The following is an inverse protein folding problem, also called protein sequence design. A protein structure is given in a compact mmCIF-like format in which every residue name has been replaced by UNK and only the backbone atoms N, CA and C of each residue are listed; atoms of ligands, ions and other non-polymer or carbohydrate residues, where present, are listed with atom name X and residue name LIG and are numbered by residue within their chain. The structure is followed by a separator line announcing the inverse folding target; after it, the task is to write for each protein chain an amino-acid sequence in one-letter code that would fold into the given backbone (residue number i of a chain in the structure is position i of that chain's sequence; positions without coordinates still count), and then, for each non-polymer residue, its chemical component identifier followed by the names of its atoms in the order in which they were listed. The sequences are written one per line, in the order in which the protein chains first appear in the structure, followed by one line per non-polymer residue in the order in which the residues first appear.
data_IF_407819608954
#
_entry.id   IF_407819608954
#
_cell.length_a   1.000
_cell.length_b   1.000
_cell.length_c   1.000
_cell.angle_alpha   90.00
_cell.angle_beta   90.00
_cell.angle_gamma   90.00
#
_symmetry.space_group_name_H-M   'P 1'
#
loop_
_entity.id
_entity.type
_entity.pdbx_description
1 polymer ?
#
# COMPACT_ATOMS: atom_id res chain seq x y z
N UNK A 1 -34.05 -8.69 -37.73
CA UNK A 1 -33.92 -9.81 -37.16
C UNK A 1 -33.34 -10.82 -37.68
N UNK A 2 -32.19 -10.10 -38.55
CA UNK A 2 -30.95 -11.17 -39.01
C UNK A 2 -30.12 -11.72 -37.72
N UNK A 3 -29.87 -10.40 -36.90
CA UNK A 3 -28.46 -10.60 -35.98
C UNK A 3 -28.90 -11.70 -34.47
N UNK A 4 -29.88 -12.08 -34.08
CA UNK A 4 -30.27 -12.89 -33.41
C UNK A 4 -30.60 -14.03 -33.62
N UNK A 5 -31.08 -14.64 -35.07
CA UNK A 5 -30.66 -15.96 -35.78
C UNK A 5 -28.86 -16.63 -35.96
N UNK A 6 -28.11 -15.38 -35.68
CA UNK A 6 -26.75 -15.31 -35.92
C UNK A 6 -25.99 -15.63 -34.35
N UNK A 7 -26.52 -15.07 -33.11
CA UNK A 7 -26.26 -15.20 -31.53
C UNK A 7 -26.52 -16.65 -31.30
N UNK A 8 -27.80 -16.62 -31.58
CA UNK A 8 -28.24 -18.26 -31.46
C UNK A 8 -27.48 -19.11 -31.82
N UNK A 9 -27.23 -19.45 -33.06
CA UNK A 9 -26.08 -20.61 -33.55
C UNK A 9 -24.65 -20.69 -33.27
N UNK A 10 -23.76 -19.45 -32.60
CA UNK A 10 -23.05 -18.73 -31.97
C UNK A 10 -22.80 -19.44 -30.68
N UNK A 11 -23.79 -19.13 -30.07
CA UNK A 11 -23.87 -20.11 -28.38
C UNK A 11 -23.96 -21.59 -28.46
N UNK A 12 -25.00 -22.49 -29.50
CA UNK A 12 -24.65 -23.60 -30.14
C UNK A 12 -23.32 -23.98 -30.30
N UNK A 13 -22.59 -23.34 -31.33
CA UNK A 13 -21.66 -23.92 -31.58
C UNK A 13 -20.02 -24.33 -30.63
N UNK A 14 -20.42 -22.59 -29.65
CA UNK A 14 -19.69 -22.98 -28.63
C UNK A 14 -19.72 -23.92 -27.31
N UNK A 15 -20.86 -24.20 -27.74
CA UNK A 15 -21.66 -25.86 -26.40
C UNK A 15 -21.14 -26.88 -27.42
N UNK A 16 -21.01 -26.78 -28.74
CA UNK A 16 -21.14 -27.91 -29.12
C UNK A 16 -19.35 -27.75 -29.05
N UNK A 17 -18.43 -27.04 -29.03
CA UNK A 17 -16.81 -27.30 -28.79
C UNK A 17 -16.88 -27.74 -27.38
N UNK A 18 -17.22 -27.15 -26.83
CA UNK A 18 -17.09 -27.07 -25.22
C UNK A 18 -17.22 -28.90 -24.84
N UNK A 19 -18.51 -29.63 -25.68
CA UNK A 19 -18.39 -31.16 -25.61
C UNK A 19 -17.90 -32.10 -26.02
N UNK A 20 -16.96 -31.84 -27.21
CA UNK A 20 -15.58 -32.15 -28.03
C UNK A 20 -14.85 -32.05 -27.12
N UNK A 21 -14.43 -31.28 -26.01
CA UNK A 21 -12.90 -31.28 -25.43
C UNK A 21 -12.54 -32.56 -24.97
N UNK A 22 -11.92 -32.72 -24.73
CA UNK A 22 -10.92 -33.89 -24.30
C UNK A 22 -11.26 -33.70 -22.62
N UNK A 23 -11.55 -35.33 -22.27
CA UNK A 23 -12.19 -35.22 -20.54
C UNK A 23 -10.67 -34.35 -19.70
N UNK A 24 -9.87 -34.30 -20.28
CA UNK A 24 -8.58 -33.59 -19.20
C UNK A 24 -8.74 -32.13 -19.47
N UNK A 25 -9.67 -31.56 -19.78
CA UNK A 25 -9.91 -29.76 -20.06
C UNK A 25 -11.15 -29.81 -20.26
N UNK A 26 -12.17 -31.17 -19.64
CA UNK A 26 -13.72 -31.02 -18.90
C UNK A 26 -13.56 -29.96 -17.92
N UNK A 27 -14.46 -28.26 -17.95
CA UNK A 27 -14.49 -27.61 -16.38
C UNK A 27 -13.22 -26.28 -16.94
N UNK A 28 -12.46 -26.09 -17.68
CA UNK A 28 -11.70 -24.83 -18.46
C UNK A 28 -12.28 -24.03 -18.74
N UNK A 29 -12.82 -22.72 -18.98
CA UNK A 29 -13.19 -21.99 -19.25
C UNK A 29 -12.73 -22.27 -21.02
N UNK A 30 -13.61 -21.74 -21.95
CA UNK A 30 -13.07 -21.99 -23.30
C UNK A 30 -11.92 -20.73 -23.69
N UNK A 31 -10.79 -21.02 -24.28
CA UNK A 31 -9.78 -19.55 -24.33
C UNK A 31 -10.54 -18.53 -25.72
N UNK A 32 -9.77 -17.54 -25.14
CA UNK A 32 -10.41 -16.42 -26.02
C UNK A 32 -10.03 -17.11 -27.55
N UNK A 33 -8.63 -17.14 -27.74
CA UNK A 33 -9.17 -17.86 -29.11
C UNK A 33 -9.84 -18.90 -29.51
N UNK A 34 -9.61 -19.57 -28.87
CA UNK A 34 -10.87 -20.72 -29.40
C UNK A 34 -12.19 -20.15 -30.04
N UNK A 35 -12.71 -19.40 -29.10
CA UNK A 35 -14.14 -18.98 -28.79
C UNK A 35 -14.27 -17.91 -30.38
N UNK A 36 -13.00 -16.89 -30.76
CA UNK A 36 -12.97 -16.21 -31.75
C UNK A 36 -12.87 -17.46 -32.88
N UNK A 37 -11.95 -18.57 -32.99
CA UNK A 37 -11.82 -19.26 -34.04
C UNK A 37 -13.18 -19.64 -34.33
N UNK A 38 -14.79 -20.30 -33.53
CA UNK A 38 -15.54 -20.73 -33.30
C UNK A 38 -16.29 -19.25 -34.20
N UNK A 39 -16.19 -18.35 -33.60
CA UNK A 39 -16.73 -17.03 -34.24
C UNK A 39 -16.92 -17.00 -35.65
N UNK A 40 -15.59 -17.17 -36.02
CA UNK A 40 -14.77 -16.66 -37.53
C UNK A 40 -15.32 -17.62 -38.51
N UNK A 41 -15.12 -18.78 -38.05
CA UNK A 41 -15.60 -20.14 -38.63
C UNK A 41 -17.44 -19.92 -38.92
N UNK A 42 -18.37 -19.55 -38.28
CA UNK A 42 -19.61 -19.38 -38.57
C UNK A 42 -19.63 -17.92 -39.50
N UNK A 43 -19.27 -17.37 -39.53
CA UNK A 43 -19.47 -16.22 -40.30
C UNK A 43 -18.16 -16.24 -41.37
N UNK A 44 -18.09 -17.42 -41.55
CA UNK A 44 -17.36 -17.57 -42.98
C UNK A 44 -15.85 -16.93 -43.29
N UNK A 45 -14.74 -17.46 -41.72
CA UNK A 45 -13.27 -17.03 -42.02
C UNK A 45 -13.14 -15.23 -41.70
N UNK A 46 -11.54 -14.94 -41.71
CA UNK A 46 -11.01 -14.24 -41.41
C UNK A 46 -11.47 -12.80 -42.46
N UNK A 47 -11.70 -13.25 -43.62
CA UNK A 47 -11.65 -12.75 -45.19
C UNK A 47 -13.32 -11.72 -45.19
N UNK A 48 -14.15 -12.76 -44.35
CA UNK A 48 -15.77 -12.06 -44.21
C UNK A 48 -15.93 -11.11 -43.06
N UNK A 49 -14.78 -10.97 -42.62
CA UNK A 49 -15.15 -9.82 -41.20
C UNK A 49 -15.74 -8.61 -41.15
N UNK A 50 -14.97 -7.93 -42.42
CA UNK A 50 -15.12 -6.67 -42.98
C UNK A 50 -16.24 -6.70 -43.44
N UNK A 51 -17.05 -7.67 -44.03
CA UNK A 51 -18.04 -7.38 -44.61
C UNK A 51 -19.39 -7.70 -43.74
N UNK A 52 -19.17 -8.57 -43.04
CA UNK A 52 -20.41 -8.40 -41.84
C UNK A 52 -20.49 -6.57 -41.16
N UNK A 53 -19.54 -5.86 -40.91
CA UNK A 53 -19.59 -4.80 -40.34
C UNK A 53 -19.81 -3.62 -41.53
N UNK A 54 -19.60 -3.85 -42.93
CA UNK A 54 -19.63 -2.84 -43.96
C UNK A 54 -17.65 -1.77 -43.96
N UNK A 55 -16.89 -2.56 -43.45
CA UNK A 55 -15.69 -2.35 -43.87
C UNK A 55 -14.78 -2.80 -44.94
N UNK A 56 -13.70 -2.61 -45.57
CA UNK A 56 -12.71 -2.90 -46.82
C UNK A 56 -11.79 -4.28 -45.47
N UNK A 57 -11.71 -4.95 -46.22
CA UNK A 57 -10.59 -5.94 -45.89
C UNK A 57 -9.10 -5.24 -45.05
N UNK A 58 -8.48 -3.57 -46.10
CA UNK A 58 -7.63 -3.39 -45.57
C UNK A 58 -7.24 -2.92 -44.14
N UNK A 59 -8.75 -2.13 -43.73
CA UNK A 59 -8.61 -1.75 -42.98
C UNK A 59 -7.89 -2.97 -41.60
N UNK A 60 -8.18 -3.96 -41.82
CA UNK A 60 -8.52 -4.76 -40.47
C UNK A 60 -6.96 -5.21 -40.38
N UNK A 61 -6.10 -4.89 -41.16
CA UNK A 61 -4.53 -5.64 -40.99
C UNK A 61 -3.94 -4.28 -40.27
N UNK A 62 -4.76 -3.01 -40.24
CA UNK A 62 -3.86 -1.46 -39.92
C UNK A 62 -4.10 -1.69 -38.36
N UNK A 63 -5.63 -2.11 -37.79
CA UNK A 63 -6.25 -1.85 -36.50
C UNK A 63 -5.40 -2.74 -35.61
N UNK A 64 -4.91 -4.30 -35.92
CA UNK A 64 -4.03 -4.98 -35.74
C UNK A 64 -2.68 -4.41 -35.55
N UNK A 65 -1.94 -3.90 -36.09
CA UNK A 65 -0.62 -3.32 -35.64
C UNK A 65 -0.82 -2.15 -35.30
N UNK A 66 -2.02 -1.18 -35.05
CA UNK A 66 -1.96 -0.28 -33.95
C UNK A 66 -2.26 -0.65 -32.82
N UNK A 67 -2.73 -1.75 -31.95
CA UNK A 67 -2.79 -2.53 -31.17
C UNK A 67 -1.57 -2.79 -30.48
N UNK A 68 -0.68 -3.70 -31.05
CA UNK A 68 0.36 -4.06 -31.10
C UNK A 68 1.41 -3.40 -30.53
N UNK A 69 1.74 -1.85 -30.80
CA UNK A 69 2.31 -0.86 -31.05
C UNK A 69 2.11 -0.06 -29.35
N UNK A 70 0.84 0.04 -28.96
CA UNK A 70 0.28 0.12 -28.01
C UNK A 70 0.96 -0.11 -26.58
N UNK A 71 1.24 -1.47 -26.79
CA UNK A 71 1.98 -2.75 -25.33
C UNK A 71 3.98 -1.98 -25.11
N UNK A 72 3.90 -1.46 -25.85
CA UNK A 72 5.33 -1.23 -25.38
C UNK A 72 5.69 0.36 -25.05
N UNK A 73 4.55 0.66 -24.62
CA UNK A 73 5.56 2.32 -23.73
C UNK A 73 5.28 2.01 -22.39
N UNK A 74 6.22 1.00 -21.97
CA UNK A 74 6.35 1.63 -20.12
C UNK A 74 7.23 2.81 -20.30
N UNK A 75 7.13 4.32 -20.29
CA UNK A 75 7.56 4.98 -19.81
C UNK A 75 8.54 5.39 -18.65
N UNK A 76 9.54 5.89 -18.59
CA UNK A 76 10.38 5.58 -17.61
C UNK A 76 10.53 6.88 -16.73
N UNK A 77 9.34 7.70 -16.86
CA UNK A 77 8.51 8.85 -15.88
C UNK A 77 7.57 8.42 -15.37
N UNK A 78 6.55 6.99 -15.99
CA UNK A 78 5.76 6.62 -15.03
C UNK A 78 6.14 5.53 -13.83
N UNK A 79 7.55 4.27 -14.63
CA UNK A 79 8.06 3.37 -13.70
C UNK A 79 8.79 4.48 -12.43
N UNK A 80 9.41 5.61 -12.55
CA UNK A 80 9.61 6.50 -11.23
C UNK A 80 8.67 7.03 -10.76
N UNK A 81 7.63 7.10 -11.07
CA UNK A 81 6.53 8.15 -10.63
C UNK A 81 6.28 6.55 -9.70
N UNK A 82 5.77 5.32 -9.75
CA UNK A 82 5.74 4.57 -9.41
C UNK A 82 6.10 4.21 -7.65
N UNK A 83 7.69 3.98 -8.65
CA UNK A 83 8.78 3.83 -7.79
C UNK A 83 8.47 5.18 -6.00
N UNK A 84 8.50 6.09 -6.45
CA UNK A 84 8.23 7.10 -5.83
C UNK A 84 6.96 7.08 -4.82
N UNK A 85 6.04 6.67 -5.30
CA UNK A 85 4.56 6.40 -4.67
C UNK A 85 4.90 5.47 -3.66
N UNK A 86 5.30 4.46 -3.82
CA UNK A 86 5.69 2.87 -2.85
C UNK A 86 6.66 3.22 -2.11
N UNK A 87 7.84 4.40 -2.47
CA UNK A 87 8.59 4.83 -0.98
C UNK A 87 7.78 5.70 -0.04
N UNK A 88 6.99 6.78 -0.61
CA UNK A 88 6.19 7.61 0.16
C UNK A 88 4.88 6.61 0.92
N UNK A 89 4.96 5.93 0.42
CA UNK A 89 3.77 4.55 1.63
C UNK A 89 4.44 4.25 2.52
N UNK A 90 5.54 3.49 2.35
CA UNK A 90 6.67 3.07 3.77
C UNK A 90 7.00 4.41 4.15
N UNK A 91 7.38 5.42 3.84
CA UNK A 91 7.57 6.58 4.65
C UNK A 91 6.16 6.45 5.69
N UNK A 92 5.07 7.02 4.98
CA UNK A 92 4.03 7.45 6.00
C UNK A 92 3.33 6.13 7.30
N UNK A 93 3.37 5.00 6.31
CA UNK A 93 2.99 3.58 7.24
C UNK A 93 4.26 3.58 8.55
N UNK A 94 5.37 3.97 8.21
CA UNK A 94 6.38 4.35 9.42
C UNK A 94 6.10 5.21 10.41
N UNK A 95 5.32 6.52 10.12
CA UNK A 95 5.27 7.43 10.93
C UNK A 95 3.72 7.31 11.32
N UNK A 96 2.87 6.45 10.76
CA UNK A 96 1.42 5.80 11.51
C UNK A 96 1.69 4.61 12.70
N UNK A 97 2.88 4.21 12.29
CA UNK A 97 2.89 3.54 13.39
C UNK A 97 3.65 3.88 14.75
N UNK A 98 4.43 4.75 14.66
CA UNK A 98 5.08 5.66 15.72
C UNK A 98 4.25 6.70 16.05
N UNK A 99 3.17 7.12 15.21
CA UNK A 99 2.12 8.22 16.08
C UNK A 99 0.90 6.89 16.62
N UNK A 100 1.06 5.87 16.73
CA UNK A 100 0.45 4.55 17.40
C UNK A 100 0.49 4.77 19.00
N UNK A 101 2.42 4.26 18.11
CA UNK A 101 2.63 3.95 19.36
C UNK A 101 2.85 4.88 20.84
N UNK A 102 2.74 6.43 20.28
CA UNK A 102 2.49 7.49 20.81
C UNK A 102 1.68 7.73 21.64
N UNK A 103 1.00 7.54 21.46
CA UNK A 103 -0.96 7.42 21.51
C UNK A 103 -0.92 6.10 22.43
N UNK A 104 -0.94 4.86 22.32
CA UNK A 104 -0.78 3.85 23.33
C UNK A 104 -0.11 4.43 24.49
N UNK A 105 1.18 5.05 24.54
CA UNK A 105 1.67 5.59 25.63
C UNK A 105 0.91 6.52 26.64
N UNK A 106 0.50 7.80 25.87
CA UNK A 106 -0.28 8.61 26.31
C UNK A 106 -1.71 7.72 27.03
N UNK A 107 -2.04 6.61 26.52
CA UNK A 107 -3.34 5.97 26.59
C UNK A 107 -3.25 5.16 28.42
N UNK A 108 -1.93 4.72 28.64
CA UNK A 108 -1.43 4.02 29.39
C UNK A 108 -1.02 5.23 30.53
N UNK A 109 -0.83 6.35 30.47
CA UNK A 109 -0.39 7.40 31.58
C UNK A 109 -1.59 7.87 31.95
N UNK A 110 -2.57 8.22 30.97
CA UNK A 110 -4.17 8.47 31.10
C UNK A 110 -4.48 7.92 31.92
N UNK A 111 -4.67 6.27 32.05
CA UNK A 111 -5.05 5.74 32.69
C UNK A 111 -4.56 5.03 33.89
N UNK A 112 -3.67 5.20 34.24
CA UNK A 112 -2.68 5.72 35.20
C UNK A 112 -3.09 7.24 36.63
N UNK A 113 -3.02 8.17 35.28
CA UNK A 113 -3.51 9.33 36.31
C UNK A 113 -5.37 9.21 36.96
N UNK A 114 -6.12 8.38 35.95
CA UNK A 114 -7.68 8.09 36.31
C UNK A 114 -7.54 7.49 37.69
N UNK A 115 -6.43 5.93 37.55
CA UNK A 115 -6.58 4.97 38.71
C UNK A 115 -6.28 6.01 39.99
N UNK A 116 -5.20 6.80 40.23
CA UNK A 116 -4.80 7.53 41.42
C UNK A 116 -5.98 8.38 41.84
N UNK A 117 -6.37 9.39 40.73
CA UNK A 117 -7.60 9.75 41.04
C UNK A 117 -8.96 9.63 41.39
N UNK A 118 -9.67 7.86 40.70
CA UNK A 118 -10.32 7.53 41.55
C UNK A 118 -10.00 6.62 43.03
N UNK A 119 -8.36 6.58 43.13
CA UNK A 119 -8.12 6.10 44.36
C UNK A 119 -8.37 7.18 45.58
N UNK A 120 -7.97 8.28 44.90
CA UNK A 120 -8.12 9.54 46.11
C UNK A 120 -9.56 9.77 46.74
N UNK A 121 -10.57 9.57 45.47
CA UNK A 121 -11.77 10.19 46.00
C UNK A 121 -12.39 8.77 46.92
N UNK A 122 -12.15 7.61 45.96
CA UNK A 122 -12.54 6.57 47.38
C UNK A 122 -11.72 7.01 48.67
N UNK A 123 -10.50 6.97 48.80
CA UNK A 123 -9.30 7.44 49.75
C UNK A 123 -10.41 8.63 51.03
N UNK A 124 -11.25 9.38 50.22
CA UNK A 124 -12.08 10.27 51.28
C UNK A 124 -11.33 11.45 51.73
N UNK A 125 -10.37 11.64 51.06
CA UNK A 125 -9.80 12.82 50.79
C UNK A 125 -8.58 12.65 52.12
N UNK A 126 -8.07 11.76 52.64
CA UNK A 126 -7.06 11.57 53.76
C UNK A 126 -6.19 11.18 52.98
N UNK A 127 -4.78 12.12 52.59
CA UNK A 127 -3.66 11.53 52.08
C UNK A 127 -2.22 10.97 53.36
N UNK A 128 -1.90 9.50 52.47
CA UNK A 128 -1.37 9.25 53.55
C UNK A 128 -0.19 9.50 54.15
N UNK A 129 -0.57 10.19 55.10
CA UNK A 129 1.08 10.58 55.65
C UNK A 129 2.23 9.73 55.55
N UNK A 130 2.96 10.53 54.82
CA UNK A 130 4.60 9.97 54.87
C UNK A 130 5.27 10.62 55.67
N UNK A 131 5.53 10.60 56.94
CA UNK A 131 6.57 10.82 57.82
C UNK A 131 7.47 9.22 58.06
N UNK A 132 8.37 9.33 56.77
CA UNK A 132 9.40 9.22 57.28
C UNK A 132 10.23 9.62 56.29
N UNK A 133 10.44 10.74 55.73
CA UNK A 133 11.75 10.87 55.33
C UNK A 133 12.91 10.74 55.99
N UNK A 134 13.81 10.17 56.22
CA UNK A 134 15.12 10.63 56.72
C UNK A 134 16.18 10.69 55.42
N UNK A 135 16.25 11.92 55.80
CA UNK A 135 17.28 13.43 54.57
C UNK A 135 18.45 12.86 54.97
N UNK A 136 18.82 12.03 53.55
CA UNK A 136 20.32 12.18 53.49
C UNK A 136 21.43 12.86 53.93
N UNK A 137 22.18 12.67 54.81
CA UNK A 137 23.25 13.80 55.29
C UNK A 137 23.56 14.46 53.93
N UNK A 138 23.88 16.16 54.33
CA UNK A 138 24.58 17.18 53.55
C UNK A 138 25.78 16.53 53.08
N UNK A 139 26.12 16.42 52.12
CA UNK A 139 27.57 16.22 51.32
C UNK A 139 28.66 17.27 51.87
N UNK A 140 29.40 17.01 52.84
CA UNK A 140 30.39 18.07 53.45
C UNK A 140 30.60 18.97 52.09
N UNK A 141 30.93 20.10 51.93
CA UNK A 141 30.87 21.23 51.06
C UNK A 141 32.92 21.19 51.23
N UNK A 142 33.44 20.58 49.91
CA UNK A 142 34.79 21.03 49.64
C UNK A 142 35.18 22.18 49.93
N UNK A 143 36.32 22.65 51.14
CA UNK A 143 36.84 24.12 51.57
C UNK A 143 37.19 24.70 49.89
N UNK A 144 37.00 25.60 49.25
CA UNK A 144 38.16 25.89 48.13
C UNK A 144 39.54 26.22 48.71
N UNK A 145 40.56 25.70 48.56
CA UNK A 145 41.82 25.76 48.39
C UNK A 145 42.28 27.18 47.67
N UNK A 146 42.39 28.06 47.98
CA UNK A 146 42.90 29.30 47.87
C UNK A 146 44.08 29.27 47.72
N UNK A 147 45.01 28.86 46.82
CA UNK A 147 46.19 29.20 45.77
C UNK A 147 46.48 30.56 46.23
N UNK A 148 46.62 30.88 47.02
CA UNK A 148 47.84 32.17 47.07
C UNK A 148 48.87 31.79 47.11
N UNK A 149 49.63 32.04 45.70
CA UNK A 149 51.04 32.56 45.61
C UNK A 149 51.31 32.80 44.25
N UNK A 150 51.44 34.64 44.79
CA UNK A 150 52.37 35.13 43.10
C UNK A 150 52.16 36.03 42.22
N UNK A 151 51.21 37.05 43.10
CA UNK A 151 51.68 38.17 42.00
C UNK A 151 52.62 38.93 42.65
N UNK A 152 53.98 38.70 42.15
CA UNK A 152 54.69 39.81 42.00
C UNK A 152 55.46 39.95 40.81
N UNK A 153 55.65 41.24 40.01
CA UNK A 153 56.85 41.98 39.40
C UNK A 153 56.29 41.48 37.91
N UNK A 154 55.66 42.97 36.84
CA UNK A 154 55.93 43.07 36.10
C UNK A 154 55.99 44.91 36.52
N UNK A 155 57.09 45.38 36.36
CA UNK A 155 57.30 47.06 36.22
C UNK A 155 58.24 47.03 35.70
N UNK A 156 58.08 48.05 34.32
CA UNK A 156 59.21 48.58 33.75
C UNK A 156 60.85 48.91 34.16
N UNK A 157 61.31 48.20 33.12
CA UNK A 157 62.22 48.86 31.65
C UNK A 157 62.53 47.81 30.75
#
# INVERSE_FOLDING_TARGET
MVSLQKNNRYLQALEDLRQTQLEENRGMPLSQEQAERVWLDLIGGPSRYGYAYGMPQQTFREYHSEFEGLSSSYDDESMKKTLAIEQKIIELSSQVEDSRARERRRDIEYAGLKAQLDALLASRGIPPCSNDVTFPPRPSQPQPTFDIQRCMVNKEI
#
